data_IF_966029669281
#
_entry.id   IF_966029669281
#
_cell.length_a   1.000
_cell.length_b   1.000
_cell.length_c   1.000
_cell.angle_alpha   90.00
_cell.angle_beta   90.00
_cell.angle_gamma   90.00
#
_symmetry.space_group_name_H-M   'P 1'
#
loop_
_entity.id
_entity.type
_entity.pdbx_description
1 polymer ?
#
# COMPACT_ATOMS: atom_id res chain seq x y z
N UNK A 1 -11.53 -92.36 11.68
CA UNK A 1 -10.72 -91.61 10.89
C UNK A 1 -11.34 -90.19 10.08
N UNK A 2 -11.93 -90.84 9.10
CA UNK A 2 -12.86 -90.13 7.96
C UNK A 2 -13.53 -88.58 8.35
N UNK A 3 -14.15 -88.85 9.98
CA UNK A 3 -15.00 -87.80 10.07
C UNK A 3 -14.07 -86.98 11.01
N UNK A 4 -13.05 -86.67 11.51
CA UNK A 4 -12.39 -86.73 12.54
C UNK A 4 -10.89 -85.15 11.80
N UNK A 5 -10.82 -86.20 10.35
CA UNK A 5 -10.42 -85.01 9.51
C UNK A 5 -10.97 -84.45 9.28
N UNK A 6 -12.33 -83.97 8.90
CA UNK A 6 -13.46 -83.34 8.22
C UNK A 6 -13.71 -82.13 9.27
N UNK A 7 -13.84 -83.00 10.39
CA UNK A 7 -14.19 -81.63 11.83
C UNK A 7 -12.90 -80.91 11.63
N UNK A 8 -11.41 -81.27 11.76
CA UNK A 8 -10.16 -80.79 12.07
C UNK A 8 -10.37 -80.07 10.59
N UNK A 9 -10.82 -80.16 9.18
CA UNK A 9 -10.64 -79.45 8.15
C UNK A 9 -11.52 -78.43 8.59
N UNK A 10 -12.68 -78.19 9.04
CA UNK A 10 -13.72 -77.00 9.01
C UNK A 10 -13.18 -76.50 9.82
N UNK A 11 -12.36 -76.91 11.26
CA UNK A 11 -12.41 -75.85 12.21
C UNK A 11 -10.96 -75.08 11.77
N UNK A 12 -10.11 -75.49 10.81
CA UNK A 12 -9.04 -74.95 10.54
C UNK A 12 -9.74 -73.79 9.60
N UNK A 13 -10.82 -74.14 8.39
CA UNK A 13 -11.54 -73.13 7.80
C UNK A 13 -12.29 -72.30 8.54
N UNK A 14 -13.02 -72.41 9.35
CA UNK A 14 -13.49 -71.14 10.32
C UNK A 14 -12.77 -70.19 11.10
N UNK A 15 -11.19 -70.55 11.47
CA UNK A 15 -10.16 -70.06 11.90
C UNK A 15 -10.20 -69.00 10.83
N UNK A 16 -9.43 -69.71 9.81
CA UNK A 16 -9.24 -68.62 8.86
C UNK A 16 -10.37 -67.60 8.14
N UNK A 17 -11.31 -67.51 8.21
CA UNK A 17 -12.89 -67.01 7.94
C UNK A 17 -12.36 -65.71 9.21
N UNK A 18 -12.43 -66.17 10.52
CA UNK A 18 -12.71 -65.20 11.77
C UNK A 18 -11.29 -64.33 11.25
N UNK A 19 -10.22 -64.69 10.47
CA UNK A 19 -8.89 -64.01 10.67
C UNK A 19 -9.13 -62.89 9.62
N UNK A 20 -9.80 -62.63 8.32
CA UNK A 20 -10.27 -61.82 7.33
C UNK A 20 -11.20 -61.09 8.14
N UNK A 21 -11.92 -61.34 8.90
CA UNK A 21 -13.41 -60.15 9.17
C UNK A 21 -12.56 -59.24 10.40
N UNK A 22 -11.65 -59.35 10.79
CA UNK A 22 -10.45 -58.11 11.85
C UNK A 22 -9.91 -57.17 11.31
N UNK A 23 -9.61 -57.16 9.72
CA UNK A 23 -9.48 -56.45 8.78
C UNK A 23 -10.29 -54.51 8.68
N UNK A 24 -11.13 -54.51 8.89
CA UNK A 24 -11.63 -53.20 9.47
C UNK A 24 -10.91 -52.24 10.40
N UNK A 25 -9.70 -52.37 10.32
CA UNK A 25 -9.02 -50.84 11.24
C UNK A 25 -9.08 -49.81 10.89
N UNK A 26 -10.13 -49.37 10.99
CA UNK A 26 -10.61 -47.91 10.65
C UNK A 26 -9.41 -46.87 11.06
N UNK A 27 -8.81 -46.12 9.66
CA UNK A 27 -7.73 -45.33 10.41
C UNK A 27 -8.14 -44.10 10.07
N UNK A 28 -8.46 -43.52 11.70
CA UNK A 28 -8.48 -41.95 12.46
C UNK A 28 -7.27 -41.71 12.27
N UNK A 29 -7.32 -40.12 11.53
CA UNK A 29 -6.19 -39.15 12.46
C UNK A 29 -7.07 -38.13 12.71
N UNK A 30 -6.34 -36.79 13.68
CA UNK A 30 -6.47 -35.46 13.80
C UNK A 30 -5.89 -34.93 13.51
N UNK A 31 -6.26 -33.28 13.16
CA UNK A 31 -5.67 -31.72 12.85
C UNK A 31 -5.85 -30.97 13.96
N UNK A 32 -5.13 -30.45 14.07
CA UNK A 32 -5.49 -28.85 14.79
C UNK A 32 -4.96 -27.72 13.96
N UNK A 33 -5.89 -27.42 13.13
CA UNK A 33 -6.19 -26.33 12.13
C UNK A 33 -5.82 -24.88 12.69
N UNK A 34 -5.76 -24.67 13.71
CA UNK A 34 -5.74 -23.11 14.95
C UNK A 34 -4.04 -23.47 15.11
N UNK A 35 -3.88 -24.68 15.70
CA UNK A 35 -2.00 -24.66 15.58
C UNK A 35 -0.81 -24.91 14.36
N UNK A 36 -1.68 -25.37 13.13
CA UNK A 36 -1.00 -25.23 12.20
C UNK A 36 -1.18 -24.06 11.24
N UNK A 37 -2.12 -23.31 11.63
CA UNK A 37 -2.67 -21.48 10.80
C UNK A 37 -1.64 -20.94 11.75
N UNK A 38 -1.14 -20.92 13.12
CA UNK A 38 -0.64 -20.02 13.93
C UNK A 38 1.08 -20.28 13.63
N UNK A 39 1.77 -21.44 13.09
CA UNK A 39 2.93 -21.86 12.92
C UNK A 39 3.22 -21.69 11.09
N UNK A 40 2.70 -20.84 10.55
CA UNK A 40 2.64 -21.19 8.93
C UNK A 40 3.15 -19.50 9.06
N UNK A 41 4.33 -19.35 8.31
CA UNK A 41 5.11 -18.21 8.65
C UNK A 41 4.32 -17.08 7.69
N UNK A 42 3.61 -17.09 6.56
CA UNK A 42 3.06 -16.63 5.84
C UNK A 42 1.79 -16.02 6.36
N UNK A 43 0.98 -16.96 7.11
CA UNK A 43 -0.24 -16.40 8.04
C UNK A 43 0.54 -15.56 9.27
N UNK A 44 1.74 -15.58 10.09
CA UNK A 44 1.71 -14.35 10.43
C UNK A 44 2.37 -13.69 10.32
N UNK A 45 2.98 -13.43 9.25
CA UNK A 45 3.30 -12.04 8.25
C UNK A 45 2.25 -11.21 8.08
N UNK A 46 0.94 -12.07 7.58
CA UNK A 46 -0.27 -11.54 7.11
C UNK A 46 -0.97 -11.02 8.69
N UNK A 47 -0.72 -11.64 9.64
CA UNK A 47 -1.83 -11.15 10.65
C UNK A 47 -1.12 -9.79 11.47
N UNK A 48 0.49 -9.84 11.67
CA UNK A 48 1.09 -8.79 11.90
C UNK A 48 0.41 -7.64 10.74
N UNK A 49 0.77 -7.95 9.56
CA UNK A 49 0.32 -6.55 8.38
C UNK A 49 -1.22 -6.51 9.29
N UNK A 50 -2.21 -6.77 8.95
CA UNK A 50 -3.50 -6.84 9.91
C UNK A 50 -3.88 -6.15 11.20
N UNK A 51 -2.91 -6.83 11.14
CA UNK A 51 -3.00 -6.37 13.17
C UNK A 51 -2.43 -4.62 13.12
N UNK A 52 -1.51 -4.21 12.65
CA UNK A 52 -0.86 -3.18 12.35
C UNK A 52 -2.41 -1.94 11.40
N UNK A 53 -3.06 -2.41 10.55
CA UNK A 53 -4.26 -1.93 10.03
C UNK A 53 -5.50 -1.63 11.18
N UNK A 54 -5.19 -2.54 11.84
CA UNK A 54 -6.56 -2.28 13.01
C UNK A 54 -5.91 -1.63 13.74
N UNK A 55 -4.91 -1.33 14.56
CA UNK A 55 -4.03 -0.65 15.38
C UNK A 55 -4.49 0.84 14.65
N UNK A 56 -4.31 1.10 13.47
CA UNK A 56 -4.39 2.52 12.55
C UNK A 56 -5.95 2.81 12.89
N UNK A 57 -6.73 1.64 12.44
CA UNK A 57 -8.08 1.95 12.38
C UNK A 57 -8.57 2.32 13.63
N UNK A 58 -8.22 2.16 15.13
CA UNK A 58 -8.07 1.96 16.06
C UNK A 58 -7.74 4.01 16.22
N UNK A 59 -6.87 3.74 16.46
CA UNK A 59 -6.45 5.49 16.63
C UNK A 59 -7.13 6.11 15.72
N UNK A 60 -7.38 5.97 14.61
CA UNK A 60 -8.49 6.93 13.89
C UNK A 60 -9.70 7.14 14.69
N UNK A 61 -10.27 5.87 14.95
CA UNK A 61 -11.50 5.93 15.75
C UNK A 61 -11.32 6.93 17.14
N UNK A 62 -10.04 6.46 18.01
CA UNK A 62 -9.78 7.22 19.09
C UNK A 62 -9.36 9.24 18.64
N UNK A 63 -8.54 9.59 17.71
CA UNK A 63 -8.59 10.79 16.97
C UNK A 63 -10.07 11.60 16.83
N UNK A 64 -10.85 11.14 15.95
CA UNK A 64 -12.20 10.92 15.74
C UNK A 64 -13.04 11.91 16.98
N UNK A 65 -13.22 11.08 17.85
CA UNK A 65 -13.84 11.15 19.03
C UNK A 65 -13.56 11.79 20.57
N UNK A 66 -11.81 12.27 20.26
CA UNK A 66 -11.42 13.35 20.69
C UNK A 66 -12.34 14.51 20.39
N UNK A 67 -11.76 14.76 18.82
CA UNK A 67 -12.68 15.61 18.18
C UNK A 67 -13.96 16.10 18.48
N UNK A 68 -14.61 14.95 18.33
CA UNK A 68 -16.15 15.19 18.84
C UNK A 68 -16.01 15.71 20.23
N UNK A 69 -15.20 15.29 21.08
CA UNK A 69 -15.45 15.76 22.79
C UNK A 69 -15.16 17.01 22.97
N UNK A 70 -14.51 17.31 21.98
CA UNK A 70 -13.71 18.76 22.16
C UNK A 70 -14.78 19.96 21.47
N UNK A 71 -15.81 19.63 20.30
CA UNK A 71 -16.40 20.54 20.18
C UNK A 71 -17.53 20.01 20.88
N UNK A 72 -17.72 18.97 21.58
CA UNK A 72 -18.69 18.98 22.28
C UNK A 72 -18.94 20.29 24.04
N UNK A 73 -17.47 20.10 24.40
CA UNK A 73 -17.22 21.36 25.62
C UNK A 73 -16.81 22.58 24.90
N UNK A 74 -16.75 22.62 23.91
CA UNK A 74 -16.66 23.95 22.70
C UNK A 74 -18.54 24.74 23.14
N UNK A 75 -19.04 24.28 22.43
CA UNK A 75 -20.32 24.05 22.29
C UNK A 75 -20.71 24.33 23.34
N UNK A 76 -20.70 23.30 24.82
CA UNK A 76 -20.90 23.76 26.03
C UNK A 76 -20.98 25.31 26.88
N UNK A 77 -19.37 25.32 26.47
CA UNK A 77 -18.49 26.40 27.05
C UNK A 77 -19.33 28.08 26.59
N UNK A 78 -19.40 27.95 24.67
CA UNK A 78 -19.92 28.58 24.16
C UNK A 78 -21.62 28.87 24.17
N UNK A 79 -21.89 28.20 24.62
CA UNK A 79 -23.33 28.06 24.57
C UNK A 79 -24.17 28.94 24.87
N UNK A 80 -23.69 29.64 25.91
CA UNK A 80 -24.39 31.00 26.76
C UNK A 80 -23.81 32.52 25.57
N UNK A 81 -23.35 32.16 24.91
CA UNK A 81 -23.52 33.17 24.00
C UNK A 81 -23.81 33.18 22.80
N UNK A 82 -23.85 31.92 22.29
CA UNK A 82 -24.72 31.64 20.99
C UNK A 82 -25.83 31.65 20.58
N UNK A 83 -26.55 32.02 20.00
CA UNK A 83 -28.37 31.93 19.26
C UNK A 83 -28.88 30.24 19.00
N UNK A 84 -29.79 30.65 19.48
CA UNK A 84 -30.62 28.81 19.68
C UNK A 84 -30.85 28.44 18.03
N UNK A 85 -30.78 29.01 16.98
CA UNK A 85 -30.59 28.45 15.46
C UNK A 85 -28.85 27.87 15.58
N UNK A 86 -27.70 28.51 15.90
CA UNK A 86 -26.19 28.48 15.77
C UNK A 86 -26.21 27.13 16.78
N UNK A 87 -26.56 27.18 17.88
CA UNK A 87 -27.03 25.73 18.80
C UNK A 87 -27.31 24.75 18.24
N UNK A 88 -28.41 24.68 17.47
CA UNK A 88 -28.85 23.61 16.72
C UNK A 88 -28.12 22.63 15.44
N UNK A 89 -27.41 24.09 14.37
CA UNK A 89 -26.93 23.53 13.81
C UNK A 89 -25.63 23.14 14.27
N UNK A 90 -24.93 23.24 15.28
CA UNK A 90 -23.52 23.09 15.85
C UNK A 90 -23.94 21.42 16.42
N UNK A 91 -25.14 21.22 17.31
CA UNK A 91 -25.42 19.91 17.52
C UNK A 91 -25.44 19.19 16.35
N UNK A 92 -26.63 19.93 15.58
CA UNK A 92 -26.75 18.49 13.91
C UNK A 92 -25.26 18.28 13.40
N UNK A 93 -24.38 19.45 13.18
CA UNK A 93 -22.54 18.93 13.20
C UNK A 93 -22.01 17.68 14.05
N UNK A 94 -22.62 17.86 15.23
CA UNK A 94 -21.57 16.97 15.96
C UNK A 94 -22.40 15.61 16.04
N UNK A 95 -23.58 15.61 15.97
CA UNK A 95 -24.76 14.15 15.78
C UNK A 95 -24.40 13.71 14.60
N UNK A 96 -24.51 14.55 13.28
CA UNK A 96 -23.35 13.65 12.09
C UNK A 96 -22.11 13.03 12.23
N UNK A 97 -21.52 13.90 12.66
CA UNK A 97 -19.63 13.42 13.22
C UNK A 97 -19.96 12.03 14.17
N UNK A 98 -20.56 11.98 14.72
CA UNK A 98 -21.06 10.63 16.05
C UNK A 98 -21.60 9.59 14.89
N UNK A 99 -22.69 9.81 14.15
CA UNK A 99 -22.99 8.74 13.52
C UNK A 99 -22.09 8.37 12.44
N UNK A 100 -20.94 9.72 11.70
CA UNK A 100 -20.08 8.77 10.90
C UNK A 100 -19.25 8.03 11.15
N UNK A 101 -18.49 8.19 12.63
CA UNK A 101 -17.62 7.25 13.70
C UNK A 101 -18.23 6.03 13.91
N UNK A 102 -19.78 6.06 13.77
CA UNK A 102 -20.48 4.60 14.40
C UNK A 102 -20.33 4.00 13.00
N UNK A 103 -20.76 4.82 11.65
CA UNK A 103 -20.95 4.16 10.38
C UNK A 103 -19.51 3.65 9.88
N UNK A 104 -18.34 3.87 10.43
CA UNK A 104 -16.80 3.91 10.37
C UNK A 104 -16.85 2.44 11.28
N UNK A 105 -16.77 2.57 12.68
CA UNK A 105 -16.64 1.80 13.57
C UNK A 105 -17.11 0.65 12.78
N UNK A 106 -18.66 0.75 12.33
CA UNK A 106 -19.17 -0.40 12.41
C UNK A 106 -18.75 -1.49 10.85
N UNK A 107 -18.42 -0.28 9.40
CA UNK A 107 -17.47 -0.90 8.36
C UNK A 107 -16.41 -1.56 8.59
N UNK A 108 -15.57 -1.19 9.51
CA UNK A 108 -14.24 -1.73 10.18
C UNK A 108 -14.08 -2.82 10.60
N UNK A 109 -15.19 -2.80 12.10
CA UNK A 109 -14.97 -4.12 13.03
C UNK A 109 -16.36 -5.29 12.75
N UNK A 110 -17.51 -4.44 12.26
CA UNK A 110 -19.07 -5.21 12.46
C UNK A 110 -18.84 -6.05 11.88
N UNK A 111 -19.65 -7.31 12.04
CA UNK A 111 -19.66 -8.68 11.32
C UNK A 111 -18.82 -9.11 9.69
N UNK A 112 -19.63 -8.02 9.12
CA UNK A 112 -19.58 -7.92 7.74
C UNK A 112 -18.56 -6.86 7.68
N UNK A 113 -17.91 -6.84 8.64
CA UNK A 113 -16.42 -5.80 8.28
C UNK A 113 -15.66 -6.15 7.42
N UNK A 114 -14.66 -4.65 6.92
CA UNK A 114 -13.41 -4.89 6.46
C UNK A 114 -12.54 -5.93 7.35
N UNK A 115 -12.12 -5.93 8.57
CA UNK A 115 -11.67 -6.39 9.14
C UNK A 115 -12.04 -7.50 9.01
N UNK A 116 -13.25 -8.80 9.22
CA UNK A 116 -13.62 -9.48 9.24
C UNK A 116 -13.47 -10.65 7.31
N UNK A 117 -13.80 -9.78 6.85
CA UNK A 117 -13.62 -9.70 5.36
C UNK A 117 -12.11 -9.85 5.09
N UNK A 118 -10.92 -8.88 5.74
CA UNK A 118 -9.72 -9.25 5.52
C UNK A 118 -8.82 -10.53 6.14
N UNK A 119 -9.32 -10.79 7.29
CA UNK A 119 -9.28 -11.84 8.02
C UNK A 119 -9.67 -13.57 7.55
N UNK A 120 -10.81 -13.33 7.02
CA UNK A 120 -11.30 -14.76 6.09
C UNK A 120 -10.35 -14.93 4.47
N UNK A 121 -9.91 -13.76 3.90
CA UNK A 121 -8.78 -13.61 2.82
C UNK A 121 -7.87 -14.23 2.90
N UNK A 122 -7.56 -13.74 4.06
CA UNK A 122 -5.61 -14.36 4.24
C UNK A 122 -6.21 -15.68 4.75
N UNK A 123 -7.01 -16.22 5.61
CA UNK A 123 -7.02 -17.40 5.87
C UNK A 123 -7.60 -18.56 5.17
N UNK A 124 -8.16 -18.03 4.36
CA UNK A 124 -8.64 -18.73 3.10
C UNK A 124 -7.41 -20.00 2.56
N UNK A 125 -6.39 -18.96 1.79
CA UNK A 125 -5.44 -19.36 0.92
C UNK A 125 -4.61 -20.26 2.04
N UNK A 126 -4.33 -19.94 2.68
CA UNK A 126 -3.66 -21.56 3.84
C UNK A 126 -4.82 -22.64 4.33
N UNK A 127 -5.92 -22.22 4.81
CA UNK A 127 -6.71 -23.08 4.64
C UNK A 127 -6.60 -24.83 3.77
N UNK A 128 -6.98 -24.20 2.52
CA UNK A 128 -6.90 -24.39 1.06
C UNK A 128 -5.77 -25.28 1.31
N UNK A 129 -4.24 -24.70 1.22
CA UNK A 129 -3.42 -25.39 1.21
C UNK A 129 -3.13 -26.47 2.45
N UNK A 130 -3.39 -26.36 3.62
CA UNK A 130 -3.83 -27.34 4.67
C UNK A 130 -4.73 -28.46 4.33
N UNK A 131 -5.86 -28.28 3.56
CA UNK A 131 -6.69 -29.14 3.18
C UNK A 131 -6.24 -30.19 2.04
N UNK A 132 -5.54 -29.15 0.97
CA UNK A 132 -4.35 -29.96 -0.26
C UNK A 132 -3.24 -31.21 0.58
N UNK A 133 -2.36 -30.64 1.89
CA UNK A 133 -1.71 -31.33 2.49
C UNK A 133 -2.19 -32.54 3.03
N UNK A 134 -3.37 -32.46 3.85
CA UNK A 134 -4.44 -33.40 4.32
C UNK A 134 -4.51 -34.30 3.50
N UNK A 135 -5.16 -33.98 2.49
CA UNK A 135 -5.61 -34.83 1.26
C UNK A 135 -4.50 -35.79 0.86
N UNK A 136 -3.22 -35.53 0.75
CA UNK A 136 -1.92 -35.82 0.59
C UNK A 136 -1.77 -37.45 1.36
N UNK A 137 -1.98 -36.32 2.74
CA UNK A 137 -1.29 -37.66 3.70
C UNK A 137 -3.05 -38.72 3.82
N UNK A 138 -3.71 -38.23 3.17
CA UNK A 138 -4.83 -39.18 4.05
C UNK A 138 -4.24 -40.47 2.94
N UNK A 139 -4.49 -39.87 1.73
CA UNK A 139 -4.36 -41.06 0.77
C UNK A 139 -3.03 -41.75 0.68
N UNK A 140 -1.90 -41.19 0.89
CA UNK A 140 -0.87 -42.05 1.22
C UNK A 140 -0.28 -42.87 2.31
N UNK A 141 -1.00 -42.57 3.39
CA UNK A 141 -1.45 -43.31 4.84
C UNK A 141 -2.36 -43.95 4.70
N UNK A 142 -3.61 -43.73 3.88
CA UNK A 142 -4.70 -44.78 3.69
C UNK A 142 -5.76 -44.27 5.20
N UNK A 143 -5.57 -43.06 5.70
CA UNK A 143 -6.77 -43.00 6.24
C UNK A 143 -7.97 -42.45 5.82
N UNK A 144 -9.29 -42.88 6.76
CA UNK A 144 -10.50 -43.14 6.78
C UNK A 144 -11.61 -41.80 6.71
N UNK A 145 -10.56 -41.62 7.94
CA UNK A 145 -11.07 -40.04 8.30
C UNK A 145 -10.02 -39.26 9.19
N UNK A 146 -10.18 -37.78 8.58
CA UNK A 146 -9.06 -36.92 9.40
C UNK A 146 -10.39 -35.81 10.18
N UNK A 147 -10.27 -35.74 11.52
CA UNK A 147 -11.10 -34.82 12.26
C UNK A 147 -10.24 -33.60 12.28
N UNK A 148 -10.74 -32.36 12.46
CA UNK A 148 -10.21 -30.99 13.48
C UNK A 148 -10.35 -30.57 14.34
N UNK A 149 -9.99 -30.59 14.82
CA UNK A 149 -9.69 -30.32 16.83
C UNK A 149 -10.04 -28.86 16.87
N UNK A 150 -9.94 -27.89 16.14
CA UNK A 150 -10.37 -26.46 15.76
C UNK A 150 -11.76 -26.47 15.80
N UNK A 151 -12.19 -27.53 15.06
CA UNK A 151 -13.68 -27.27 14.92
C UNK A 151 -14.22 -27.92 16.17
N UNK A 152 -15.48 -27.44 15.64
CA UNK A 152 -16.93 -27.86 16.85
C UNK A 152 -17.32 -29.00 17.25
N UNK A 153 -16.32 -30.33 16.85
CA UNK A 153 -16.30 -31.43 17.10
C UNK A 153 -15.50 -31.36 18.71
N UNK A 154 -16.07 -31.74 19.84
CA UNK A 154 -15.77 -31.68 21.06
C UNK A 154 -14.98 -33.13 21.47
N UNK A 155 -13.19 -33.07 21.08
CA UNK A 155 -12.84 -34.16 21.05
C UNK A 155 -12.44 -34.20 23.03
N UNK A 156 -12.91 -34.69 23.41
CA UNK A 156 -12.79 -35.15 24.84
C UNK A 156 -11.30 -35.77 25.23
N UNK A 157 -10.76 -36.67 24.71
CA UNK A 157 -9.16 -37.39 24.43
C UNK A 157 -8.89 -38.07 23.44
N UNK A 158 -7.55 -38.16 22.92
CA UNK A 158 -7.11 -38.47 22.07
C UNK A 158 -5.71 -38.79 22.45
N UNK A 159 -5.24 -40.28 21.83
CA UNK A 159 -3.94 -40.38 21.35
C UNK A 159 -2.70 -39.70 20.94
N UNK A 160 -1.71 -39.20 21.11
CA UNK A 160 -0.73 -37.92 20.16
C UNK A 160 -0.55 -39.31 18.53
N UNK A 161 -0.62 -40.42 18.97
CA UNK A 161 0.00 -41.06 17.82
C UNK A 161 -1.11 -40.89 16.65
N UNK A 162 -2.33 -40.19 16.87
CA UNK A 162 -3.72 -40.02 15.40
C UNK A 162 -3.14 -38.37 15.39
N UNK A 163 -2.49 -37.84 16.17
CA UNK A 163 -2.14 -36.50 15.59
C UNK A 163 -1.23 -36.46 14.57
N UNK A 164 -1.75 -36.02 13.53
CA UNK A 164 -0.94 -35.27 11.97
C UNK A 164 -0.64 -33.93 11.90
N UNK A 165 -0.92 -33.34 12.85
CA UNK A 165 -0.76 -31.98 12.51
C UNK A 165 0.61 -31.24 11.98
N UNK A 166 1.94 -31.90 12.47
CA UNK A 166 3.19 -31.91 12.64
C UNK A 166 3.40 -32.34 11.51
N UNK A 167 2.72 -33.47 10.67
CA UNK A 167 2.94 -33.82 9.88
C UNK A 167 3.05 -32.75 8.35
N UNK A 168 1.31 -32.76 8.63
CA UNK A 168 0.69 -31.22 7.73
C UNK A 168 1.45 -30.26 7.54
N UNK A 169 2.11 -29.57 8.90
CA UNK A 169 2.63 -28.31 9.10
C UNK A 169 4.22 -28.32 8.46
N UNK A 170 4.64 -29.57 8.24
CA UNK A 170 6.09 -29.79 7.55
C UNK A 170 5.82 -30.37 6.59
N UNK A 171 4.61 -30.44 5.46
CA UNK A 171 4.04 -30.91 4.32
C UNK A 171 3.83 -29.25 3.96
N UNK A 172 3.53 -28.33 4.25
CA UNK A 172 2.80 -27.00 3.82
C UNK A 172 3.85 -26.34 4.05
N UNK A 173 4.76 -26.26 5.01
CA UNK A 173 6.64 -25.31 5.00
C UNK A 173 7.35 -25.72 3.77
N UNK A 174 7.41 -27.10 3.80
CA UNK A 174 8.39 -28.43 2.20
C UNK A 174 7.87 -27.50 0.96
N UNK A 175 6.30 -27.31 1.14
CA UNK A 175 5.86 -27.17 -0.50
C UNK A 175 5.98 -25.58 -0.24
N UNK A 176 5.40 -24.88 0.65
CA UNK A 176 5.82 -22.96 0.61
C UNK A 176 7.13 -22.71 0.21
N UNK A 177 8.48 -23.29 1.19
CA UNK A 177 9.68 -23.47 0.56
C UNK A 177 10.09 -23.52 -0.69
N UNK A 178 9.49 -24.64 -0.84
CA UNK A 178 9.82 -25.64 -2.58
C UNK A 178 9.12 -24.20 -3.50
N UNK A 179 8.24 -23.79 -3.41
CA UNK A 179 7.27 -22.67 -4.18
C UNK A 179 8.02 -21.07 -4.09
N UNK A 180 8.75 -20.98 -2.78
CA UNK A 180 10.20 -20.06 -2.85
C UNK A 180 10.94 -20.18 -3.66
N UNK A 181 11.11 -21.73 -3.14
CA UNK A 181 12.58 -22.32 -4.06
C UNK A 181 12.63 -22.90 -5.35
N UNK A 182 10.96 -22.23 -6.06
CA UNK A 182 10.94 -22.30 -7.42
C UNK A 182 10.90 -21.23 -8.13
N UNK A 183 11.36 -19.88 -7.13
CA UNK A 183 11.75 -18.38 -7.83
C UNK A 183 13.50 -18.60 -8.11
N UNK A 184 13.88 -19.45 -9.36
CA UNK A 184 15.35 -19.17 -10.52
C UNK A 184 16.17 -19.60 -9.40
N UNK A 185 16.62 -19.59 -8.16
CA UNK A 185 18.11 -19.59 -7.41
C UNK A 185 18.26 -21.09 -6.48
N UNK A 186 17.04 -21.46 -6.25
CA UNK A 186 17.32 -22.86 -5.21
C UNK A 186 17.02 -23.84 -5.88
N UNK A 187 16.43 -24.29 -7.53
CA UNK A 187 16.75 -25.12 -8.08
C UNK A 187 18.02 -25.76 -8.84
N UNK A 188 18.58 -24.13 -8.19
CA UNK A 188 20.33 -24.81 -8.83
C UNK A 188 21.14 -25.39 -7.87
N UNK A 189 20.58 -25.29 -6.15
CA UNK A 189 21.70 -25.37 -5.05
C UNK A 189 20.80 -27.18 -4.92
N UNK A 190 19.68 -27.15 -5.02
CA UNK A 190 19.46 -28.68 -4.87
C UNK A 190 20.03 -29.85 -6.22
N UNK A 191 20.57 -29.13 -6.91
CA UNK A 191 20.86 -30.35 -7.26
C UNK A 191 22.95 -30.26 -7.35
N UNK A 192 23.47 -29.51 -6.42
CA UNK A 192 24.56 -29.52 -5.83
C UNK A 192 24.99 -29.77 -4.68
N UNK A 193 24.12 -31.14 -3.83
CA UNK A 193 24.05 -31.57 -2.85
C UNK A 193 23.93 -32.65 -2.61
N UNK A 194 25.80 -33.25 -2.66
CA UNK A 194 26.38 -34.24 -2.52
C UNK A 194 25.75 -35.40 -3.74
N UNK A 195 25.99 -35.98 -4.62
CA UNK A 195 26.23 -37.24 -5.23
C UNK A 195 27.68 -37.71 -5.57
N UNK A 196 28.43 -39.09 -4.81
CA UNK A 196 29.77 -39.29 -4.91
C UNK A 196 30.62 -38.79 -6.09
N UNK A 197 31.84 -38.41 -5.65
CA UNK A 197 32.67 -38.02 -6.60
C UNK A 197 32.68 -39.09 -7.91
N UNK A 198 32.70 -38.57 -9.09
CA UNK A 198 33.51 -39.83 -10.10
C UNK A 198 33.72 -38.38 -11.04
N UNK A 199 35.47 -38.73 -11.19
CA UNK A 199 35.90 -37.24 -11.57
C UNK A 199 36.28 -37.50 -12.63
N UNK A 200 35.55 -36.44 -13.49
CA UNK A 200 35.82 -35.88 -15.10
C UNK A 200 36.55 -34.55 -15.13
N UNK A 201 37.91 -34.63 -15.49
CA UNK A 201 39.11 -33.42 -15.83
C UNK A 201 38.49 -32.48 -16.65
N UNK A 202 37.57 -32.99 -17.67
CA UNK A 202 37.28 -31.74 -18.21
C UNK A 202 36.18 -30.94 -17.95
N UNK A 203 35.72 -31.10 -17.05
CA UNK A 203 35.03 -29.54 -16.25
C UNK A 203 35.71 -28.58 -15.72
N UNK A 204 36.44 -28.89 -15.14
CA UNK A 204 37.54 -27.64 -14.16
C UNK A 204 38.69 -26.78 -15.55
N UNK A 205 38.67 -27.13 -16.58
CA UNK A 205 39.26 -26.59 -17.90
C UNK A 205 38.02 -25.78 -18.21
N UNK A 206 36.79 -26.20 -18.48
CA UNK A 206 35.70 -25.46 -19.11
C UNK A 206 35.40 -23.66 -18.13
N UNK A 207 35.35 -24.33 -16.63
CA UNK A 207 35.03 -23.43 -15.30
C UNK A 207 36.62 -22.22 -15.24
N UNK A 208 37.77 -22.70 -15.87
CA UNK A 208 38.52 -21.34 -16.02
C UNK A 208 38.23 -20.78 -16.89
N UNK A 209 37.60 -21.18 -17.92
CA UNK A 209 37.55 -20.20 -19.56
C UNK A 209 36.40 -19.45 -19.08
N UNK A 210 35.47 -19.78 -18.26
CA UNK A 210 34.42 -19.22 -18.12
C UNK A 210 34.77 -17.79 -16.92
N UNK A 211 35.59 -18.01 -16.10
CA UNK A 211 36.01 -17.03 -15.24
C UNK A 211 36.79 -16.17 -15.38
N UNK A 212 38.14 -16.73 -16.59
CA UNK A 212 38.64 -15.55 -17.07
C UNK A 212 37.81 -14.94 -18.40
N UNK A 213 36.75 -14.72 -18.76
CA UNK A 213 36.10 -14.95 -19.68
C UNK A 213 34.94 -13.52 -18.67
N UNK A 214 34.58 -14.08 -17.85
CA UNK A 214 33.78 -13.40 -16.39
C UNK A 214 34.71 -11.63 -16.37
N UNK A 215 36.21 -11.92 -15.97
CA UNK A 215 37.03 -11.01 -15.18
C UNK A 215 37.38 -10.43 -16.64
N UNK A 216 37.56 -10.76 -17.71
CA UNK A 216 37.99 -9.66 -19.08
C UNK A 216 37.25 -8.76 -19.19
N UNK A 217 35.39 -9.54 -19.10
CA UNK A 217 34.30 -8.98 -19.48
C UNK A 217 34.48 -7.25 -18.11
N UNK A 218 34.67 -7.88 -16.93
CA UNK A 218 34.41 -6.60 -16.26
C UNK A 218 35.18 -6.08 -16.09
N UNK A 219 36.58 -5.86 -16.47
CA UNK A 219 37.49 -5.17 -16.65
C UNK A 219 36.96 -4.19 -17.82
N UNK A 220 36.54 -4.93 -18.61
CA UNK A 220 36.43 -4.20 -20.26
C UNK A 220 35.13 -3.37 -19.45
N UNK A 221 34.56 -3.46 -18.50
CA UNK A 221 33.21 -2.81 -18.22
C UNK A 221 33.50 -1.51 -17.37
N UNK A 222 34.67 -1.84 -16.50
CA UNK A 222 35.41 -1.19 -15.61
C UNK A 222 36.01 0.40 -16.36
N UNK A 223 37.18 -0.35 -17.58
CA UNK A 223 37.68 0.61 -18.27
C UNK A 223 36.84 1.44 -18.77
N UNK A 224 35.56 0.71 -19.23
CA UNK A 224 34.49 2.01 -20.21
C UNK A 224 33.85 2.96 -19.03
N UNK A 225 33.44 2.39 -17.65
CA UNK A 225 33.14 3.17 -16.75
C UNK A 225 33.90 4.24 -16.50
N UNK A 226 35.33 4.21 -16.37
CA UNK A 226 36.13 5.02 -16.58
C UNK A 226 36.44 6.38 -17.13
N UNK A 227 36.12 5.49 -18.47
CA UNK A 227 36.89 6.79 -19.83
C UNK A 227 35.21 7.08 -19.88
N UNK A 228 34.17 7.11 -18.93
CA UNK A 228 33.15 7.93 -19.48
C UNK A 228 33.20 8.63 -18.06
N UNK A 229 33.52 8.95 -16.84
CA UNK A 229 33.83 9.32 -15.94
C UNK A 229 34.89 10.81 -16.08
N UNK A 230 36.64 10.31 -16.62
CA UNK A 230 37.39 10.93 -17.80
C UNK A 230 36.54 11.86 -18.59
N UNK A 231 35.64 11.16 -19.58
CA UNK A 231 35.22 12.21 -20.58
C UNK A 231 34.05 13.28 -19.85
N UNK A 232 33.20 13.02 -18.78
CA UNK A 232 32.68 13.84 -18.20
C UNK A 232 33.52 15.12 -17.55
N UNK A 233 34.32 14.28 -16.87
CA UNK A 233 35.60 15.68 -16.40
C UNK A 233 35.84 16.62 -16.93
N UNK A 234 36.65 16.14 -18.49
CA UNK A 234 37.47 16.96 -19.90
C UNK A 234 35.85 17.77 -19.77
N UNK A 235 35.03 17.37 -19.94
CA UNK A 235 34.06 18.12 -20.33
C UNK A 235 33.65 19.35 -19.46
N UNK A 236 33.65 19.16 -18.12
CA UNK A 236 33.32 19.88 -17.04
C UNK A 236 34.22 21.06 -16.95
N UNK A 237 35.64 20.70 -17.65
CA UNK A 237 36.69 21.52 -17.69
C UNK A 237 36.61 22.67 -18.60
N UNK A 238 36.18 21.99 -19.79
CA UNK A 238 35.92 22.90 -20.96
C UNK A 238 34.92 23.71 -20.65
N UNK A 239 33.70 23.30 -20.06
CA UNK A 239 32.65 24.57 -19.99
C UNK A 239 32.77 25.52 -18.62
N UNK A 240 33.86 25.28 -17.92
CA UNK A 240 34.55 25.98 -17.05
C UNK A 240 35.62 26.96 -17.83
N UNK A 241 36.01 26.68 -18.36
CA UNK A 241 37.02 27.22 -19.66
C UNK A 241 36.30 28.20 -20.33
N UNK A 242 35.16 27.49 -21.18
CA UNK A 242 34.83 28.36 -21.63
C UNK A 242 33.91 29.53 -20.97
N UNK A 243 32.93 29.19 -19.68
CA UNK A 243 32.59 30.26 -18.87
C UNK A 243 33.66 31.40 -18.39
N UNK A 244 35.19 31.16 -18.36
CA UNK A 244 36.48 32.08 -17.94
C UNK A 244 36.48 33.02 -19.21
N UNK A 245 36.33 32.22 -20.21
CA UNK A 245 36.55 33.54 -21.41
C UNK A 245 35.37 34.00 -21.63
N UNK A 246 34.15 33.65 -21.29
CA UNK A 246 32.95 34.56 -21.38
C UNK A 246 33.44 35.79 -20.56
N UNK A 247 33.85 35.36 -19.38
CA UNK A 247 33.81 36.43 -18.07
C UNK A 247 35.03 37.53 -18.38
N UNK A 248 35.87 37.11 -19.03
CA UNK A 248 37.05 37.86 -19.41
C UNK A 248 36.84 38.56 -20.63
N UNK A 249 35.57 38.17 -21.48
CA UNK A 249 35.29 38.48 -22.48
C UNK A 249 34.57 40.02 -22.25
N UNK A 250 33.70 39.53 -21.18
CA UNK A 250 32.60 40.46 -20.74
C UNK A 250 33.27 41.55 -19.91
N UNK A 251 34.51 41.12 -18.98
CA UNK A 251 35.13 42.29 -18.39
C UNK A 251 35.89 43.05 -19.51
N UNK A 252 37.17 42.70 -20.51
CA UNK A 252 37.20 43.44 -21.42
C UNK A 252 36.13 44.79 -22.38
N UNK A 253 35.19 43.97 -22.30
CA UNK A 253 34.28 45.07 -23.06
C UNK A 253 33.51 45.66 -21.89
N UNK A 254 33.63 45.40 -20.72
CA UNK A 254 33.15 46.70 -20.19
C UNK A 254 34.13 47.72 -19.59
N UNK A 255 35.40 47.32 -19.94
CA UNK A 255 36.85 48.74 -19.67
C UNK A 255 36.75 48.84 -21.19
N UNK A 256 36.44 49.12 -22.41
CA UNK A 256 36.14 49.68 -23.44
C UNK A 256 35.13 50.38 -23.03
N UNK A 257 33.81 50.01 -22.88
CA UNK A 257 32.79 50.90 -22.60
C UNK A 257 33.24 52.27 -21.42
N UNK A 258 33.83 52.02 -20.55
CA UNK A 258 34.30 52.47 -19.43
C UNK A 258 35.25 53.92 -20.53
N UNK A 259 36.11 53.26 -21.13
CA UNK A 259 37.45 54.31 -21.99
C UNK A 259 36.38 55.44 -22.50
N UNK A 260 35.26 54.62 -23.83
CA UNK A 260 34.53 55.25 -24.30
C UNK A 260 33.65 56.56 -23.29
N UNK A 261 32.83 56.06 -21.94
CA UNK A 261 32.49 56.83 -21.30
C UNK A 261 33.23 58.08 -20.97
N UNK A 262 34.59 57.44 -20.43
CA UNK A 262 35.97 58.78 -19.80
C UNK A 262 35.73 59.46 -21.35
N UNK A 263 36.26 59.12 -22.61
CA UNK A 263 36.20 60.03 -23.83
C UNK A 263 35.07 60.95 -24.22
N UNK A 264 34.09 60.08 -24.05
CA UNK A 264 32.78 61.42 -24.04
C UNK A 264 32.77 62.14 -22.88
N UNK A 265 33.08 62.37 -22.30
CA UNK A 265 33.53 62.83 -20.32
C UNK A 265 34.32 63.72 -21.31
N UNK A 266 35.31 63.44 -22.09
CA UNK A 266 36.18 64.87 -22.34
C UNK A 266 35.82 65.52 -23.46
N UNK A 267 34.43 65.65 -23.76
CA UNK A 267 33.73 66.03 -24.80
C UNK A 267 32.70 67.39 -24.35
N UNK A 268 32.70 66.99 -22.74
CA UNK A 268 31.59 67.97 -22.10
C UNK A 268 32.40 69.23 -21.45
N UNK A 269 33.77 69.43 -21.21
CA UNK A 269 34.13 70.25 -20.61
C UNK A 269 34.28 72.01 -21.70
N UNK A 270 33.73 71.96 -22.36
CA UNK A 270 33.49 73.42 -22.95
C UNK A 270 31.66 74.07 -22.78
N UNK A 271 31.47 74.15 -21.93
CA UNK A 271 30.58 75.35 -21.87
C UNK A 271 29.58 75.44 -20.98
N UNK A 272 30.65 76.17 -19.73
CA UNK A 272 29.52 77.18 -18.41
C UNK A 272 30.25 78.30 -17.99
N UNK A 273 29.89 79.30 -18.28
CA UNK A 273 29.87 80.77 -17.83
C UNK A 273 28.29 81.24 -18.44
N UNK A 274 28.03 81.54 -16.93
CA UNK A 274 26.84 83.08 -16.91
C UNK A 274 25.16 82.25 -17.55
N UNK A 275 24.41 82.85 -16.20
CA UNK A 275 24.16 84.20 -15.21
C UNK A 275 23.14 83.90 -14.48
N UNK A 276 22.94 84.73 -13.72
CA UNK A 276 22.04 84.33 -12.23
C UNK A 276 21.03 85.48 -12.26
N UNK A 277 19.91 85.39 -11.34
CA UNK A 277 18.71 86.23 -10.84
C UNK A 277 17.76 86.37 -12.04
N UNK A 278 16.22 86.29 -11.83
CA UNK A 278 15.48 86.59 -10.46
C UNK A 278 14.42 87.83 -10.56
N UNK A 279 13.11 87.30 -10.45
CA UNK A 279 12.01 88.14 -9.42
C UNK A 279 10.84 87.56 -10.14
N UNK A 280 10.10 88.02 -9.27
CA UNK A 280 8.46 87.73 -8.58
C UNK A 280 7.17 87.96 -9.79
N UNK A 281 5.96 87.44 -9.01
CA UNK A 281 4.65 87.86 -8.67
C UNK A 281 3.95 86.74 -8.62
N UNK A 282 3.22 87.06 -7.54
CA UNK A 282 1.47 86.25 -7.24
C UNK A 282 0.48 86.94 -7.88
N UNK A 283 -0.83 86.99 -7.86
CA UNK A 283 -2.04 86.10 -7.50
C UNK A 283 -3.40 85.65 -8.13
N UNK A 284 -3.72 84.82 -7.27
CA UNK A 284 -4.99 84.24 -7.29
C UNK A 284 -6.13 84.06 -8.53
N UNK A 285 -6.77 82.88 -8.45
CA UNK A 285 -8.36 82.62 -8.15
C UNK A 285 -9.10 81.50 -8.73
N UNK A 286 -9.59 80.28 -7.66
CA UNK A 286 -10.58 79.70 -7.80
C UNK A 286 -10.49 78.77 -9.30
N UNK A 287 -11.16 77.54 -8.74
CA UNK A 287 -12.42 76.63 -9.67
C UNK A 287 -12.21 75.09 -8.79
N UNK A 288 -13.48 74.73 -8.44
CA UNK A 288 -14.31 74.07 -7.70
C UNK A 288 -14.25 72.86 -9.35
N UNK A 289 -14.12 71.55 -8.94
CA UNK A 289 -14.59 70.22 -9.53
C UNK A 289 -14.07 69.20 -9.35
N UNK A 290 -15.44 68.42 -8.69
CA UNK A 290 -15.73 67.52 -9.06
C UNK A 290 -15.37 65.81 -8.46
N UNK A 291 -15.82 65.10 -8.26
CA UNK A 291 -15.74 63.86 -7.57
C UNK A 291 -16.35 63.29 -9.07
N UNK A 292 -15.87 62.01 -9.40
CA UNK A 292 -15.98 60.95 -10.54
C UNK A 292 -17.02 59.75 -9.74
N UNK A 293 -18.29 59.56 -10.24
CA UNK A 293 -19.03 58.01 -9.75
C UNK A 293 -18.86 57.44 -10.37
N UNK A 294 -19.11 56.26 -9.83
CA UNK A 294 -19.88 54.69 -10.88
C UNK A 294 -18.71 53.94 -10.99
N UNK A 295 -18.24 53.19 -9.88
CA UNK A 295 -17.79 51.98 -9.88
C UNK A 295 -18.48 50.90 -8.75
N UNK A 296 -19.90 50.82 -8.20
CA UNK A 296 -20.09 50.25 -7.31
C UNK A 296 -21.15 49.11 -8.01
N UNK A 297 -22.46 49.98 -9.26
CA UNK A 297 -22.97 49.07 -9.82
C UNK A 297 -22.44 47.59 -10.48
N UNK A 298 -21.10 47.78 -10.64
CA UNK A 298 -20.52 46.21 -11.30
C UNK A 298 -19.94 45.52 -10.30
N UNK A 299 -20.08 45.57 -9.13
CA UNK A 299 -19.83 44.33 -8.15
C UNK A 299 -21.46 44.07 -7.76
N UNK A 300 -22.12 44.93 -7.64
CA UNK A 300 -23.91 44.32 -7.34
C UNK A 300 -23.89 43.11 -8.51
N UNK A 301 -24.01 43.48 -9.87
CA UNK A 301 -23.91 42.68 -10.43
C UNK A 301 -23.30 41.57 -10.52
N UNK A 302 -22.30 42.06 -10.55
CA UNK A 302 -21.07 40.45 -10.43
C UNK A 302 -21.86 39.65 -8.92
N UNK A 303 -22.37 40.50 -7.89
CA UNK A 303 -22.62 39.39 -6.78
C UNK A 303 -24.00 38.66 -7.15
N UNK A 304 -24.96 39.61 -7.70
CA UNK A 304 -26.35 39.10 -8.00
C UNK A 304 -26.16 37.76 -9.39
N UNK A 305 -25.03 37.63 -10.21
CA UNK A 305 -24.49 36.67 -10.97
C UNK A 305 -23.94 35.44 -10.38
N UNK A 306 -23.44 35.67 -9.21
CA UNK A 306 -22.84 34.81 -8.26
C UNK A 306 -23.90 34.10 -7.33
N UNK A 307 -24.95 34.68 -7.01
CA UNK A 307 -26.21 34.42 -6.18
C UNK A 307 -26.83 33.47 -6.90
N UNK A 308 -27.21 33.87 -8.80
CA UNK A 308 -28.17 33.30 -9.53
C UNK A 308 -27.10 31.77 -9.70
N UNK A 309 -25.67 31.74 -10.15
CA UNK A 309 -25.35 30.35 -10.29
C UNK A 309 -25.28 29.77 -9.78
N UNK A 310 -25.34 29.86 -7.68
CA UNK A 310 -25.46 28.96 -6.75
C UNK A 310 -27.25 28.66 -6.65
N UNK A 311 -27.42 29.37 -6.71
CA UNK A 311 -29.56 28.83 -6.62
C UNK A 311 -30.00 28.01 -7.80
N UNK A 312 -29.07 27.89 -9.14
CA UNK A 312 -28.67 27.09 -10.09
C UNK A 312 -28.36 25.63 -9.56
N UNK A 313 -27.04 25.75 -9.47
CA UNK A 313 -26.39 24.77 -8.92
C UNK A 313 -27.07 23.86 -7.81
N UNK A 314 -28.22 24.49 -6.65
CA UNK A 314 -28.55 23.92 -5.79
C UNK A 314 -29.78 23.07 -6.54
N UNK A 315 -30.60 23.53 -7.30
CA UNK A 315 -31.58 23.17 -8.38
C UNK A 315 -31.24 21.87 -8.90
N UNK A 316 -30.08 22.08 -9.88
CA UNK A 316 -29.70 20.59 -10.43
C UNK A 316 -29.24 20.12 -9.62
N UNK A 317 -28.59 20.03 -8.21
CA UNK A 317 -28.48 19.24 -7.20
C UNK A 317 -29.58 18.45 -6.48
N UNK A 318 -30.45 19.20 -5.97
CA UNK A 318 -31.74 18.80 -5.53
C UNK A 318 -32.91 18.00 -6.77
N UNK A 319 -32.64 18.39 -7.69
CA UNK A 319 -33.14 17.58 -9.00
C UNK A 319 -32.12 16.29 -9.26
N UNK A 320 -31.30 15.93 -9.28
CA UNK A 320 -30.24 15.06 -9.56
C UNK A 320 -30.37 14.39 -8.17
N UNK A 321 -30.45 14.34 -6.95
CA UNK A 321 -30.97 14.00 -5.50
C UNK A 321 -32.49 12.85 -5.69
N UNK A 322 -33.66 13.83 -6.45
CA UNK A 322 -34.70 13.22 -6.74
C UNK A 322 -34.67 12.08 -7.59
N UNK A 323 -34.39 12.28 -8.59
CA UNK A 323 -34.00 11.42 -9.63
C UNK A 323 -33.48 9.89 -9.50
N UNK A 324 -32.64 10.17 -8.49
CA UNK A 324 -31.76 9.07 -7.63
C UNK A 324 -32.56 8.11 -6.81
N UNK A 325 -33.76 9.04 -6.26
CA UNK A 325 -34.63 8.92 -5.50
C UNK A 325 -35.51 7.93 -6.05
N UNK A 326 -36.02 8.72 -7.29
CA UNK A 326 -37.03 8.07 -7.75
C UNK A 326 -36.64 6.06 -8.91
N UNK A 327 -35.30 6.13 -9.00
CA UNK A 327 -34.37 5.30 -9.95
C UNK A 327 -34.15 4.11 -8.47
N UNK A 328 -34.29 4.34 -7.56
CA UNK A 328 -34.21 3.56 -6.04
C UNK A 328 -35.31 2.98 -5.79
N UNK A 329 -36.13 3.58 -5.77
CA UNK A 329 -38.06 3.24 -5.66
C UNK A 329 -38.34 2.24 -6.60
N UNK A 330 -38.01 2.83 -8.12
CA UNK A 330 -38.04 1.53 -9.38
C UNK A 330 -37.34 0.40 -8.98
N UNK A 331 -36.26 0.40 -8.91
CA UNK A 331 -35.37 -0.85 -8.41
C UNK A 331 -35.65 -1.74 -7.80
N UNK A 332 -36.79 -0.98 -6.32
CA UNK A 332 -37.32 -1.87 -5.00
C UNK A 332 -38.71 -2.44 -5.77
N UNK A 333 -39.09 -1.45 -6.39
CA UNK A 333 -40.41 -2.28 -6.66
C UNK A 333 -40.87 -2.95 -7.62
N UNK A 334 -39.70 -3.70 -8.60
CA UNK A 334 -39.01 -4.50 -9.39
C UNK A 334 -38.49 -5.62 -9.45
N UNK A 335 -38.27 -5.63 -8.22
CA UNK A 335 -37.56 -7.37 -7.43
C UNK A 335 -38.69 -7.77 -6.50
N UNK A 336 -40.11 -8.02 -6.48
CA UNK A 336 -40.95 -8.66 -6.35
C UNK A 336 -41.30 -9.07 -7.88
#
# INVERSE_FOLDING_TARGET
MKTKVLFLLALTSLISFSSLAQRSNIRIGYIDTEYILENVPEYQDATVQLDDKVQRWKTEIEERLSKVEQKKQQLSSESVLLTKELIAERQEEIDIEENEILDYQQKRFGPNGDLMIQRKQLMQPVQDQIFTAVQEIATNRNYDFIFDKSADVVMLYSADRFDISEQVLRSITRSSKRRQVQNKKERKAAEDEELIPEINEEREAREQDLQDKKKAREEEIEARRNAQIEAREQKKQEIEAKRQKILEERAMAREEKLKEREAAKGKKDVDSTAKKAGDKAEPVKDAKTEEPPKKLSAKEARKKALEEKKKKILEAREKARKEKLEAQKKKDSSGL
#
